data_IF_652381885504
#
_entry.id   IF_652381885504
#
_cell.length_a   1.000
_cell.length_b   1.000
_cell.length_c   1.000
_cell.angle_alpha   90.00
_cell.angle_beta   90.00
_cell.angle_gamma   90.00
#
_symmetry.space_group_name_H-M   'P 1'
#
loop_
_entity.id
_entity.type
_entity.pdbx_description
1 polymer ?
#
# COMPACT_ATOMS: atom_id res chain seq x y z
N UNK A 1 -46.09 19.12 21.32
CA UNK A 1 -46.21 19.39 19.81
C UNK A 1 -44.19 19.28 19.21
N UNK A 2 -43.81 20.32 19.97
CA UNK A 2 -42.49 21.06 19.92
C UNK A 2 -41.45 20.20 20.20
N UNK A 3 -41.88 19.06 21.33
CA UNK A 3 -40.67 18.35 21.20
C UNK A 3 -40.36 16.51 20.36
N UNK A 4 -41.84 16.74 20.06
CA UNK A 4 -41.53 15.63 18.87
C UNK A 4 -41.12 16.34 17.10
N UNK A 5 -41.49 17.45 17.19
CA UNK A 5 -40.52 17.95 15.81
C UNK A 5 -39.66 18.40 15.85
N UNK A 6 -38.51 18.44 17.40
CA UNK A 6 -37.70 18.48 17.48
C UNK A 6 -36.88 17.33 17.62
N UNK A 7 -37.41 16.43 17.82
CA UNK A 7 -36.44 14.55 17.82
C UNK A 7 -36.84 14.15 16.25
N UNK A 8 -38.33 14.57 15.33
CA UNK A 8 -37.77 14.19 13.77
C UNK A 8 -36.92 14.79 13.22
N UNK A 9 -36.48 16.38 13.79
CA UNK A 9 -35.38 17.00 13.23
C UNK A 9 -34.02 16.28 13.15
N UNK A 10 -33.46 16.02 14.58
CA UNK A 10 -32.16 15.50 15.64
C UNK A 10 -32.39 14.07 14.03
N UNK A 11 -32.87 13.56 14.14
CA UNK A 11 -33.12 12.33 13.10
C UNK A 11 -33.20 12.58 11.87
N UNK A 12 -33.50 13.13 11.06
CA UNK A 12 -33.03 13.83 9.40
C UNK A 12 -31.65 14.58 10.14
N UNK A 13 -31.33 15.38 10.59
CA UNK A 13 -29.96 15.58 10.28
C UNK A 13 -28.91 14.52 10.90
N UNK A 14 -29.26 13.59 11.79
CA UNK A 14 -28.38 12.30 12.02
C UNK A 14 -28.10 11.64 10.87
N UNK A 15 -29.04 11.33 10.28
CA UNK A 15 -28.69 10.79 8.60
C UNK A 15 -28.33 11.61 7.60
N UNK A 16 -28.71 12.89 7.63
CA UNK A 16 -27.88 13.81 6.16
C UNK A 16 -26.53 13.61 6.66
N UNK A 17 -26.02 13.93 7.72
CA UNK A 17 -24.94 14.27 8.48
C UNK A 17 -23.69 12.86 8.49
N UNK A 18 -24.98 11.73 8.93
CA UNK A 18 -23.57 10.36 8.38
C UNK A 18 -23.49 10.18 7.24
N UNK A 19 -24.53 10.64 5.73
CA UNK A 19 -24.73 10.59 4.78
C UNK A 19 -23.22 11.67 4.45
N UNK A 20 -23.18 12.75 4.44
CA UNK A 20 -22.19 13.20 3.98
C UNK A 20 -20.48 12.96 4.67
N UNK A 21 -20.52 12.58 5.87
CA UNK A 21 -19.18 11.85 6.64
C UNK A 21 -19.01 10.82 5.42
N UNK A 22 -20.09 9.76 4.98
CA UNK A 22 -19.41 8.90 4.32
C UNK A 22 -18.89 9.32 3.14
N UNK A 23 -19.12 10.06 2.01
CA UNK A 23 -18.97 10.65 0.64
C UNK A 23 -17.60 11.43 1.37
N UNK A 24 -17.52 12.15 2.25
CA UNK A 24 -16.47 13.18 2.81
C UNK A 24 -14.81 11.91 2.89
N UNK A 25 -15.16 10.89 3.88
CA UNK A 25 -14.36 9.82 4.17
C UNK A 25 -13.92 8.48 2.82
N UNK A 26 -14.88 8.65 1.89
CA UNK A 26 -14.90 7.85 0.51
C UNK A 26 -13.60 8.60 0.11
N UNK A 27 -14.10 10.26 -0.43
CA UNK A 27 -13.12 11.82 -1.43
C UNK A 27 -12.02 11.66 -0.55
N UNK A 28 -11.31 11.72 0.94
CA UNK A 28 -10.70 12.12 1.84
C UNK A 28 -9.18 10.43 1.17
N UNK A 29 -10.03 9.70 1.42
CA UNK A 29 -9.12 8.43 1.09
C UNK A 29 -8.80 8.08 -0.33
N UNK A 30 -9.71 8.62 -1.22
CA UNK A 30 -9.27 8.90 -2.73
C UNK A 30 -8.03 9.81 -2.63
N UNK A 31 -8.33 11.13 -2.54
CA UNK A 31 -7.83 12.03 -2.56
C UNK A 31 -6.70 12.10 -1.96
N UNK A 32 -6.65 11.85 -0.78
CA UNK A 32 -5.24 11.87 0.29
C UNK A 32 -4.04 11.12 -0.63
N UNK A 33 -4.21 10.51 -0.74
CA UNK A 33 -3.16 9.17 -1.50
C UNK A 33 -2.76 9.98 -2.60
N UNK A 34 -3.24 10.41 -3.63
CA UNK A 34 -3.28 10.67 -4.67
C UNK A 34 -2.29 12.11 -4.75
N UNK A 35 -2.66 12.86 -3.38
CA UNK A 35 -2.35 14.35 -3.92
C UNK A 35 -1.26 14.91 -2.77
N UNK A 36 -0.73 13.75 -1.95
CA UNK A 36 0.22 14.02 -1.11
C UNK A 36 1.72 12.65 -1.55
N UNK A 37 1.19 12.05 -1.84
CA UNK A 37 2.33 10.96 -2.43
C UNK A 37 2.62 10.76 -3.98
N UNK A 38 2.19 12.17 -4.63
CA UNK A 38 3.00 12.02 -6.01
C UNK A 38 3.42 11.02 -7.15
N UNK A 39 2.08 9.90 -7.44
CA UNK A 39 2.53 8.97 -8.03
C UNK A 39 2.05 8.92 -9.51
N UNK A 40 2.64 8.89 -10.42
CA UNK A 40 2.66 8.33 -11.95
C UNK A 40 2.44 7.24 -12.24
N UNK A 41 0.37 7.23 -12.03
CA UNK A 41 -0.13 6.25 -12.03
C UNK A 41 -0.37 5.60 -13.59
N UNK A 42 -0.29 4.47 -13.62
CA UNK A 42 -0.37 3.37 -14.90
C UNK A 42 -1.66 2.45 -14.01
N UNK A 43 -2.58 2.63 -14.22
CA UNK A 43 -3.69 2.29 -13.72
C UNK A 43 -3.26 0.24 -13.89
N UNK A 44 -3.25 0.09 -15.30
CA UNK A 44 -2.80 -1.16 -15.35
C UNK A 44 -1.96 -1.50 -14.28
N UNK A 45 -0.71 -1.27 -13.97
CA UNK A 45 0.30 -1.43 -13.34
C UNK A 45 0.34 -1.29 -11.81
N UNK A 46 -0.95 -0.78 -11.35
CA UNK A 46 -1.94 -0.67 -9.95
C UNK A 46 -2.51 -1.88 -9.91
N UNK A 47 -3.60 -2.49 -10.78
CA UNK A 47 -4.36 -3.35 -10.37
C UNK A 47 -3.44 -4.51 -10.40
N UNK A 48 -2.33 -4.76 -11.61
CA UNK A 48 -1.55 -5.56 -11.59
C UNK A 48 -0.81 -6.04 -10.05
N UNK A 49 -0.50 -5.03 -9.51
CA UNK A 49 0.29 -4.97 -8.38
C UNK A 49 -0.24 -5.93 -7.43
N UNK A 50 -1.43 -5.05 -7.04
CA UNK A 50 -2.22 -5.34 -6.24
C UNK A 50 -2.91 -6.73 -5.62
N UNK A 51 -2.99 -7.50 -7.56
CA UNK A 51 -3.34 -8.68 -7.54
C UNK A 51 -2.11 -9.68 -7.23
N UNK A 52 -1.25 -8.81 -6.96
CA UNK A 52 -0.01 -9.75 -6.99
C UNK A 52 0.13 -9.89 -5.62
N UNK A 53 -0.03 -8.50 -4.79
CA UNK A 53 0.09 -8.59 -3.18
C UNK A 53 -0.99 -9.80 -2.52
N UNK A 54 -2.46 -9.11 -3.13
CA UNK A 54 -3.75 -10.29 -3.26
C UNK A 54 -3.68 -11.87 -2.72
N UNK A 55 -2.85 -12.23 -4.18
CA UNK A 55 -2.25 -13.75 -3.82
C UNK A 55 -1.22 -14.06 -2.74
N UNK A 56 -0.19 -13.37 -2.89
CA UNK A 56 1.37 -13.34 -1.74
C UNK A 56 0.73 -13.45 -0.61
N UNK A 57 -0.99 -12.61 0.28
CA UNK A 57 -1.22 -12.34 1.30
C UNK A 57 -1.98 -13.79 1.89
N UNK A 58 -2.37 -14.83 0.81
CA UNK A 58 -2.75 -16.32 1.52
C UNK A 58 -1.63 -17.18 0.92
N UNK A 59 -0.25 -16.73 1.05
CA UNK A 59 0.37 -18.00 1.08
C UNK A 59 0.72 -17.97 2.68
N UNK A 60 1.58 -18.85 3.10
CA UNK A 60 1.81 -18.96 4.57
C UNK A 60 3.04 -18.08 5.13
N UNK A 61 4.11 -18.49 4.23
CA UNK A 61 5.10 -18.04 3.92
C UNK A 61 5.40 -16.31 3.98
N UNK A 62 4.22 -15.71 3.54
CA UNK A 62 4.41 -14.34 3.11
C UNK A 62 3.53 -13.81 4.82
N UNK A 63 3.15 -14.38 5.69
CA UNK A 63 2.25 -13.94 6.49
C UNK A 63 3.25 -12.57 7.59
N UNK A 64 4.91 -12.78 7.92
CA UNK A 64 5.39 -11.70 8.22
C UNK A 64 5.15 -10.64 7.41
N UNK A 65 4.84 -10.56 6.31
CA UNK A 65 5.49 -9.30 5.55
C UNK A 65 3.67 -8.34 5.16
N UNK A 66 2.78 -9.32 5.39
CA UNK A 66 1.57 -8.82 5.52
C UNK A 66 1.02 -7.47 6.31
N UNK A 67 1.85 -6.53 7.16
CA UNK A 67 1.92 -5.56 7.51
C UNK A 67 2.31 -4.71 6.99
N UNK A 68 2.93 -4.88 6.24
CA UNK A 68 4.13 -3.94 5.12
C UNK A 68 3.85 -3.90 3.71
N UNK A 69 2.21 -4.42 3.52
CA UNK A 69 1.33 -4.64 2.06
C UNK A 69 1.10 -2.99 1.57
N UNK A 70 1.21 -1.58 2.61
CA UNK A 70 0.67 -0.51 1.85
C UNK A 70 2.09 -0.16 1.81
N UNK A 71 3.63 0.09 2.79
CA UNK A 71 4.78 0.10 2.12
C UNK A 71 4.74 -0.44 0.81
N UNK A 72 4.60 -1.44 0.70
CA UNK A 72 4.89 -2.58 -0.90
C UNK A 72 4.65 -1.83 -1.80
N UNK A 73 2.89 -1.46 -1.29
CA UNK A 73 2.23 -0.63 -3.05
C UNK A 73 2.59 0.45 -3.56
N UNK A 74 3.43 0.98 -2.36
CA UNK A 74 3.65 2.50 -2.28
C UNK A 74 5.16 2.69 -2.99
N UNK A 75 5.83 1.75 -2.22
CA UNK A 75 7.46 1.96 -2.60
C UNK A 75 7.74 1.26 -4.33
N UNK A 76 8.42 2.47 -5.06
CA UNK A 76 8.67 2.53 -6.40
C UNK A 76 9.58 1.21 -6.78
N UNK A 77 10.17 1.19 -5.77
CA UNK A 77 11.64 -0.25 -5.59
C UNK A 77 10.85 -1.56 -6.02
N UNK A 78 10.03 -1.51 -4.40
CA UNK A 78 8.94 -2.80 -4.26
C UNK A 78 8.25 -2.85 -5.14
N UNK A 79 7.00 -1.82 -5.37
CA UNK A 79 6.11 -2.03 -6.90
C UNK A 79 7.54 -2.66 -8.42
N UNK A 80 8.28 -2.40 -8.76
CA UNK A 80 8.90 -2.74 -9.51
C UNK A 80 9.49 -4.35 -9.35
N UNK A 81 10.18 -4.79 -8.29
CA UNK A 81 10.10 -6.42 -7.68
C UNK A 81 8.56 -6.75 -8.27
N UNK A 82 7.56 -6.53 -7.50
CA UNK A 82 6.03 -7.14 -8.05
C UNK A 82 6.00 -7.51 -9.80
N UNK A 83 6.05 -6.25 -10.06
CA UNK A 83 5.87 -6.32 -12.14
C UNK A 83 6.70 -7.25 -12.26
N UNK A 84 7.98 -7.00 -12.06
CA UNK A 84 8.41 -8.46 -12.47
C UNK A 84 8.49 -10.27 -11.83
N UNK A 85 7.54 -9.87 -10.70
CA UNK A 85 7.37 -11.18 -10.27
C UNK A 85 6.86 -12.20 -11.44
N UNK A 86 6.83 -13.56 -10.97
CA UNK A 86 6.65 -14.63 -11.75
C UNK A 86 6.01 -15.27 -10.74
N UNK A 87 4.20 -15.30 -10.54
CA UNK A 87 3.53 -15.96 -9.22
C UNK A 87 3.69 -17.92 -9.54
N UNK A 88 3.94 -17.95 -10.52
CA UNK A 88 3.74 -19.36 -11.09
C UNK A 88 5.33 -20.21 -10.49
N UNK A 89 6.15 -19.34 -10.47
CA UNK A 89 8.22 -20.05 -9.98
C UNK A 89 7.78 -19.74 -8.61
N UNK A 90 7.37 -18.78 -8.02
CA UNK A 90 7.81 -18.77 -6.58
C UNK A 90 6.82 -19.45 -5.71
N UNK A 91 5.52 -19.79 -6.31
CA UNK A 91 4.88 -20.88 -5.72
C UNK A 91 5.62 -22.10 -5.73
N UNK A 92 6.21 -22.89 -7.08
CA UNK A 92 6.46 -23.91 -7.27
C UNK A 92 8.06 -24.12 -6.95
N UNK A 93 8.89 -22.72 -6.51
CA UNK A 93 10.34 -23.22 -6.32
C UNK A 93 10.58 -22.49 -5.28
N UNK A 94 11.05 -23.14 -4.10
CA UNK A 94 11.61 -22.29 -2.97
C UNK A 94 12.96 -22.02 -3.18
N UNK A 95 13.91 -21.83 -3.93
CA UNK A 95 14.75 -21.24 -4.17
C UNK A 95 14.79 -19.68 -4.63
N UNK A 96 13.83 -19.81 -5.64
CA UNK A 96 13.26 -18.35 -6.09
C UNK A 96 11.89 -17.72 -5.31
N UNK A 97 11.54 -18.29 -4.27
CA UNK A 97 10.99 -18.20 -3.41
C UNK A 97 11.96 -17.12 -2.23
N UNK A 98 12.96 -17.64 -2.05
CA UNK A 98 14.01 -17.21 -1.05
C UNK A 98 14.81 -16.27 -1.70
N UNK A 99 14.59 -16.01 -3.01
CA UNK A 99 15.56 -15.25 -3.60
C UNK A 99 14.64 -13.79 -3.70
N UNK A 100 12.93 -13.95 -4.38
CA UNK A 100 12.35 -12.77 -4.47
C UNK A 100 12.58 -11.93 -2.40
N UNK A 101 12.16 -12.81 -1.56
CA UNK A 101 11.83 -12.64 -0.33
C UNK A 101 13.19 -12.05 0.20
N UNK A 102 14.37 -12.36 0.14
CA UNK A 102 15.93 -11.75 0.51
C UNK A 102 15.53 -10.10 -0.20
N UNK A 103 14.90 -9.98 -1.84
CA UNK A 103 15.42 -8.69 -2.37
C UNK A 103 14.18 -7.98 -1.97
N UNK A 104 13.06 -8.73 -1.46
CA UNK A 104 11.93 -7.67 -0.79
C UNK A 104 12.08 -7.05 0.57
N UNK A 105 12.71 -7.96 1.33
CA UNK A 105 13.44 -7.57 2.85
C UNK A 105 14.34 -6.57 2.90
N UNK A 106 14.96 -6.59 1.65
CA UNK A 106 16.30 -5.78 1.88
C UNK A 106 15.37 -4.45 0.83
N UNK A 107 14.89 -4.39 0.33
CA UNK A 107 14.21 -2.68 -0.40
C UNK A 107 12.75 -2.70 0.76
N UNK A 108 12.63 -3.36 1.60
CA UNK A 108 11.63 -2.73 2.89
C UNK A 108 12.77 -2.21 3.66
N UNK A 109 13.59 -2.64 4.13
CA UNK A 109 14.39 -2.07 5.26
C UNK A 109 15.87 -1.78 4.90
N UNK A 110 16.20 -1.73 3.50
CA UNK A 110 17.60 -0.50 3.15
C UNK A 110 16.64 0.52 3.34
N UNK A 111 17.34 1.47 4.10
CA UNK A 111 16.61 3.10 4.22
C UNK A 111 18.26 3.70 3.24
N UNK A 112 18.77 2.56 2.53
CA UNK A 112 19.79 3.78 2.10
C UNK A 112 20.87 2.85 1.05
N UNK A 113 20.48 2.46 -0.42
CA UNK A 113 20.88 2.27 -1.45
C UNK A 113 22.68 2.94 -1.82
N UNK A 114 22.87 4.29 -1.14
CA UNK A 114 23.81 4.67 -1.62
C UNK A 114 24.83 4.63 0.15
N UNK A 115 24.73 4.26 0.99
CA UNK A 115 24.94 4.21 2.51
C UNK A 115 26.27 3.53 2.64
N UNK A 116 26.83 2.92 1.27
CA UNK A 116 28.01 2.50 0.74
C UNK A 116 28.77 2.76 -0.19
N UNK A 117 28.28 4.21 -0.91
CA UNK A 117 28.95 4.44 -1.67
C UNK A 117 29.83 5.60 -1.47
N UNK A 118 30.87 5.66 -1.06
CA UNK A 118 32.30 6.37 -0.37
C UNK A 118 32.06 7.42 -0.21
N UNK A 119 31.93 7.81 1.19
CA UNK A 119 32.30 8.93 1.95
C UNK A 119 34.23 9.36 1.31
N UNK A 120 34.78 9.66 0.20
CA UNK A 120 35.95 9.80 0.31
C UNK A 120 35.90 10.76 1.65
N UNK A 121 37.03 10.48 2.34
CA UNK A 121 37.47 11.26 3.15
C UNK A 121 38.96 11.93 2.79
N UNK A 122 38.39 13.13 1.50
CA UNK A 122 39.89 13.68 1.56
C UNK A 122 40.68 13.46 2.43
N UNK A 123 42.08 13.06 2.81
CA UNK A 123 42.85 13.76 3.81
C UNK A 123 43.28 15.36 3.28
N UNK A 124 42.67 15.86 4.06
CA UNK A 124 44.16 17.10 4.74
C UNK A 124 44.89 17.16 5.77
#
# INVERSE_FOLDING_TARGET
MHEVVLKILFFIFRILFQLIMQIVVESIIDYLPKKFFGYPFNEKDDELIEGKIYLLKKEPWFEPYKIYTLEMSQRKSIRKLFVKLEMLEIQSNEEKRNEFLYELERRLFDLNPNGIRNRKTSPN
#
